data_IF_669381353891
#
_entry.id   IF_669381353891
#
_cell.length_a   1.000
_cell.length_b   1.000
_cell.length_c   1.000
_cell.angle_alpha   90.00
_cell.angle_beta   90.00
_cell.angle_gamma   90.00
#
_symmetry.space_group_name_H-M   'P 1'
#
loop_
_entity.id
_entity.type
_entity.pdbx_description
1 polymer ?
#
# COMPACT_ATOMS: atom_id res chain seq x y z
N UNK A 1 -11.24 12.74 11.00
CA UNK A 1 -10.02 12.60 9.95
C UNK A 1 -8.80 12.24 10.02
N UNK A 2 -8.25 11.67 9.42
CA UNK A 2 -7.24 11.45 9.13
C UNK A 2 -6.39 11.04 7.84
N UNK A 3 -5.43 11.52 7.48
CA UNK A 3 -4.46 11.54 5.91
C UNK A 3 -3.18 10.30 6.59
N UNK A 4 -2.24 9.19 5.48
CA UNK A 4 -1.42 8.74 5.56
C UNK A 4 -0.53 9.48 4.56
N UNK A 5 0.50 9.35 4.30
CA UNK A 5 1.69 9.59 3.23
C UNK A 5 2.08 8.01 3.10
N UNK A 6 2.36 7.36 2.20
CA UNK A 6 3.03 6.46 1.66
C UNK A 6 4.03 6.67 0.57
N UNK A 7 5.66 6.34 1.03
CA UNK A 7 6.72 6.54 0.76
C UNK A 7 7.48 5.10 0.45
N UNK A 8 7.73 5.10 -0.75
CA UNK A 8 8.70 3.69 -1.20
C UNK A 8 10.19 3.79 -0.89
N UNK A 9 10.42 2.72 -0.27
CA UNK A 9 12.23 3.12 0.06
C UNK A 9 12.57 3.85 1.81
N UNK A 10 13.33 2.92 2.29
CA UNK A 10 13.87 3.31 3.84
C UNK A 10 12.45 3.78 5.12
N UNK A 11 13.31 3.16 5.80
CA UNK A 11 12.56 3.87 7.68
C UNK A 11 13.30 4.63 7.93
N UNK A 12 12.48 6.15 7.79
CA UNK A 12 13.30 7.62 7.85
C UNK A 12 13.07 7.40 9.52
N UNK A 13 12.15 6.65 10.32
CA UNK A 13 11.31 6.70 11.78
C UNK A 13 12.20 5.66 12.77
N UNK A 14 12.86 5.81 13.73
CA UNK A 14 12.78 4.05 14.70
C UNK A 14 11.62 3.39 15.16
N UNK A 15 10.94 2.01 14.00
CA UNK A 15 9.70 1.56 13.93
C UNK A 15 10.84 0.09 14.69
N UNK A 16 10.55 0.12 15.93
CA UNK A 16 10.73 -0.95 17.05
C UNK A 16 9.90 -1.59 17.17
N UNK A 17 8.41 -1.39 17.34
CA UNK A 17 7.49 -2.00 17.82
C UNK A 17 7.17 -2.95 16.44
N UNK A 18 6.09 -4.22 16.86
CA UNK A 18 5.38 -4.98 16.10
C UNK A 18 3.78 -4.29 15.56
N UNK A 19 3.74 -4.29 14.35
CA UNK A 19 2.56 -3.29 14.06
C UNK A 19 1.09 -3.99 14.50
N UNK A 20 0.07 -3.03 15.42
CA UNK A 20 -0.86 -3.54 15.86
C UNK A 20 -1.89 -2.93 15.19
N UNK A 21 -3.10 -3.38 14.47
CA UNK A 21 -4.43 -2.92 13.88
C UNK A 21 -5.50 -3.44 14.92
N UNK A 22 -5.95 -2.57 15.80
CA UNK A 22 -6.98 -2.81 16.72
C UNK A 22 -6.74 -3.68 17.74
N UNK A 23 -5.59 -3.61 18.51
CA UNK A 23 -5.12 -4.61 19.18
C UNK A 23 -4.39 -5.51 18.84
N UNK A 24 -4.44 -5.89 17.31
CA UNK A 24 -3.88 -7.27 16.61
C UNK A 24 -3.27 -7.10 16.18
N UNK A 25 -2.04 -8.17 15.60
CA UNK A 25 -0.92 -8.59 14.88
C UNK A 25 -1.96 -8.30 13.27
N UNK A 26 -1.49 -7.72 11.82
CA UNK A 26 -1.67 -7.63 10.88
C UNK A 26 -1.82 -9.35 10.53
N UNK A 27 -3.42 -10.12 10.63
CA UNK A 27 -3.35 -11.13 10.13
C UNK A 27 -4.86 -11.56 8.84
N UNK A 28 -4.77 -10.24 8.13
CA UNK A 28 -5.81 -10.34 6.91
C UNK A 28 -5.06 -10.47 5.77
N UNK A 29 -3.60 -10.57 5.87
CA UNK A 29 -3.09 -10.97 4.45
C UNK A 29 -3.20 -12.28 4.53
N UNK A 30 -3.47 -13.14 2.97
CA UNK A 30 -2.79 -14.52 2.97
C UNK A 30 -1.91 -14.92 4.06
N UNK A 31 -1.50 -15.98 4.14
CA UNK A 31 -0.46 -17.20 5.02
C UNK A 31 1.21 -16.81 3.78
N UNK A 32 0.94 -17.01 2.98
CA UNK A 32 1.77 -17.06 2.25
C UNK A 32 2.55 -15.47 2.29
N UNK A 33 2.19 -14.58 1.92
CA UNK A 33 2.34 -13.29 1.92
C UNK A 33 2.95 -12.82 3.43
N UNK A 34 2.37 -13.70 4.54
CA UNK A 34 2.11 -12.90 5.98
C UNK A 34 3.67 -13.59 6.00
N UNK A 35 4.02 -14.89 5.59
CA UNK A 35 5.05 -15.31 6.04
C UNK A 35 6.47 -14.47 5.61
N UNK A 36 6.53 -13.44 4.64
CA UNK A 36 7.40 -12.84 3.89
C UNK A 36 7.56 -11.42 4.33
N UNK A 37 6.68 -11.05 5.70
CA UNK A 37 6.24 -9.85 5.63
C UNK A 37 6.77 -9.33 6.74
N UNK A 38 7.50 -8.02 7.50
CA UNK A 38 7.70 -7.54 8.67
C UNK A 38 6.80 -6.39 8.61
N UNK A 39 6.19 -5.83 9.52
CA UNK A 39 5.53 -5.13 9.98
C UNK A 39 5.95 -4.28 11.21
N UNK A 40 6.22 -3.17 10.85
CA UNK A 40 7.01 -2.44 12.54
C UNK A 40 6.15 -0.93 12.31
N UNK A 41 5.96 -0.91 13.62
CA UNK A 41 5.60 0.83 14.04
C UNK A 41 6.77 1.94 14.80
N UNK A 42 5.73 2.82 14.95
CA UNK A 42 7.19 3.72 16.04
C UNK A 42 6.06 3.59 17.44
N UNK A 43 6.83 4.24 18.03
CA UNK A 43 6.03 3.85 19.90
C UNK A 43 5.20 5.39 19.72
N UNK A 44 4.82 6.36 18.81
CA UNK A 44 3.79 7.14 18.97
C UNK A 44 2.52 6.73 17.94
N UNK A 45 3.14 5.24 17.28
CA UNK A 45 1.82 5.16 16.36
C UNK A 45 1.82 6.22 15.33
N UNK A 46 2.57 6.97 14.86
CA UNK A 46 2.49 7.94 13.65
C UNK A 46 3.24 7.57 12.45
N UNK A 47 4.17 6.59 12.64
CA UNK A 47 4.87 5.79 11.68
C UNK A 47 4.99 4.28 11.63
N UNK A 48 4.57 3.97 10.25
CA UNK A 48 5.16 1.95 9.68
C UNK A 48 6.18 2.46 9.24
N UNK A 49 6.60 0.85 9.57
CA UNK A 49 7.59 0.10 8.55
C UNK A 49 7.31 -0.61 7.79
N UNK A 50 6.86 -0.91 6.66
CA UNK A 50 5.95 -2.31 5.76
C UNK A 50 6.98 -2.90 5.18
N UNK A 51 7.80 -4.35 5.24
CA UNK A 51 8.45 -4.36 4.60
C UNK A 51 7.54 -5.99 3.79
N UNK A 52 7.69 -6.07 2.29
CA UNK A 52 7.16 -6.81 2.12
C UNK A 52 8.34 -7.75 0.89
N UNK A 53 7.83 -9.67 0.67
CA UNK A 53 8.60 -10.27 0.03
C UNK A 53 10.12 -10.44 0.72
N UNK A 54 10.01 -10.39 1.82
CA UNK A 54 11.04 -10.49 2.78
C UNK A 54 12.14 -12.19 1.88
N UNK A 55 13.22 -12.14 2.13
CA UNK A 55 14.45 -12.85 1.34
C UNK A 55 14.00 -12.92 0.27
N UNK A 56 13.85 -12.47 -0.91
CA UNK A 56 13.69 -12.71 -2.14
C UNK A 56 14.28 -11.09 -2.70
N UNK A 57 14.62 -10.99 -4.04
CA UNK A 57 15.40 -10.35 -4.73
C UNK A 57 14.12 -8.68 -4.95
N UNK A 58 13.44 -9.03 -4.42
CA UNK A 58 12.09 -8.22 -4.99
C UNK A 58 11.74 -7.77 -3.50
N UNK A 59 12.03 -7.91 -2.13
CA UNK A 59 11.83 -6.74 -1.18
C UNK A 59 11.86 -5.83 -1.58
N UNK A 60 10.42 -4.99 -1.00
CA UNK A 60 10.06 -3.42 -0.71
C UNK A 60 9.91 -3.19 0.58
N UNK A 61 10.64 -2.01 1.02
CA UNK A 61 10.00 -1.31 2.20
C UNK A 61 9.29 -0.05 2.54
N UNK A 62 7.96 -0.12 2.44
CA UNK A 62 7.17 0.94 2.25
C UNK A 62 6.84 1.50 3.91
N UNK A 63 7.63 2.84 3.78
CA UNK A 63 7.06 3.50 5.20
C UNK A 63 5.58 4.68 4.98
N UNK A 64 4.82 4.15 5.70
CA UNK A 64 3.65 5.12 5.86
C UNK A 64 3.62 6.31 7.19
N UNK A 65 3.20 7.30 6.73
CA UNK A 65 3.59 8.64 8.40
C UNK A 65 1.48 9.01 8.18
N UNK A 66 0.64 8.98 9.22
CA UNK A 66 -0.11 9.39 9.68
C UNK A 66 -0.49 10.82 9.99
N UNK A 67 -1.12 11.78 9.59
CA UNK A 67 -1.09 13.24 9.56
C UNK A 67 -2.60 13.49 9.98
N UNK A 68 -2.22 14.44 10.56
CA UNK A 68 -4.26 14.72 11.20
C UNK A 68 -4.29 15.95 10.16
N UNK A 69 -3.71 16.64 9.44
CA UNK A 69 -3.32 16.92 8.05
C UNK A 69 -3.05 17.12 6.61
N UNK A 70 -3.43 17.10 5.49
CA UNK A 70 -3.18 16.57 4.16
C UNK A 70 -2.25 17.18 3.88
N UNK A 71 -0.95 16.52 3.11
CA UNK A 71 0.18 17.17 2.68
C UNK A 71 0.25 16.71 1.30
N UNK A 72 0.26 18.37 0.25
CA UNK A 72 0.04 17.94 -1.20
C UNK A 72 1.85 17.19 -1.77
N UNK A 73 2.39 17.34 -1.18
CA UNK A 73 4.22 16.76 -1.47
C UNK A 73 4.35 15.08 -1.94
N UNK A 74 3.48 14.80 -0.75
CA UNK A 74 3.96 13.16 -1.48
C UNK A 74 2.38 12.49 -1.71
N UNK A 75 2.98 11.61 -2.75
CA UNK A 75 2.48 10.65 -3.74
C UNK A 75 3.07 9.13 -3.54
N UNK A 76 2.17 8.17 -3.22
CA UNK A 76 0.46 8.13 -2.48
C UNK A 76 0.47 8.58 -1.57
N UNK A 77 -0.35 8.70 -1.38
CA UNK A 77 -1.55 9.59 -0.20
C UNK A 77 -2.87 8.82 -0.08
N UNK A 78 -3.46 8.80 1.52
CA UNK A 78 -4.51 8.29 1.82
C UNK A 78 -5.13 8.95 2.72
N UNK A 79 -6.30 9.01 2.65
CA UNK A 79 -7.32 10.48 3.12
C UNK A 79 -8.38 9.41 3.96
N UNK A 80 -8.87 8.92 5.96
CA UNK A 80 -10.09 8.78 5.68
C UNK A 80 -10.80 9.86 6.43
N UNK A 81 -12.30 9.12 5.85
CA UNK A 81 -13.24 10.61 6.30
C UNK A 81 -14.21 9.34 7.03
N UNK A 82 -15.35 9.48 7.85
CA UNK A 82 -16.20 9.08 9.07
C UNK A 82 -17.19 9.67 8.12
N UNK A 83 -18.22 8.11 7.94
CA UNK A 83 -19.59 8.37 7.18
C UNK A 83 -20.35 9.06 7.87
N UNK A 84 -20.27 9.19 9.26
CA UNK A 84 -21.40 9.91 10.51
C UNK A 84 -21.00 11.12 10.56
N UNK A 85 -19.99 12.01 9.75
CA UNK A 85 -19.52 12.96 10.09
C UNK A 85 -19.56 13.68 8.50
N UNK A 86 -20.61 13.11 7.79
CA UNK A 86 -21.16 13.53 6.75
C UNK A 86 -21.33 15.24 6.38
N UNK A 87 -20.60 15.55 5.66
CA UNK A 87 -20.32 16.91 4.97
C UNK A 87 -20.89 17.50 4.18
N UNK A 88 -21.63 18.71 3.55
CA UNK A 88 -22.35 19.00 2.83
C UNK A 88 -21.55 18.53 1.21
N UNK A 89 -22.71 17.66 0.47
CA UNK A 89 -22.06 16.97 -0.68
C UNK A 89 -21.33 17.53 -1.70
N UNK A 90 -21.07 18.34 -2.16
CA UNK A 90 -20.97 19.02 -3.30
C UNK A 90 -19.63 19.91 -3.32
N UNK A 91 -19.48 20.37 -2.25
CA UNK A 91 -17.95 21.00 -1.20
C UNK A 91 -17.16 19.74 -0.89
N UNK A 92 -17.93 18.30 -0.80
CA UNK A 92 -16.81 17.35 -0.33
C UNK A 92 -16.59 16.57 -1.58
N UNK A 93 -16.95 16.91 -2.63
CA UNK A 93 -16.61 15.49 -3.85
C UNK A 93 -15.04 16.69 -4.57
N UNK A 94 -15.89 17.95 -4.47
CA UNK A 94 -14.50 18.81 -4.73
C UNK A 94 -13.15 18.51 -4.16
N UNK A 95 -13.35 18.76 -2.40
CA UNK A 95 -12.43 18.21 -1.62
C UNK A 95 -11.53 17.02 -2.38
N UNK A 96 -12.46 15.62 -2.35
CA UNK A 96 -11.80 14.45 -2.59
C UNK A 96 -11.31 14.80 -3.90
N UNK A 97 -11.57 15.57 -4.61
CA UNK A 97 -10.86 15.40 -5.98
C UNK A 97 -9.21 16.20 -6.03
N UNK A 98 -9.86 17.75 -5.32
CA UNK A 98 -8.36 18.14 -5.12
C UNK A 98 -7.46 17.08 -4.26
N UNK A 99 -7.62 16.28 -3.02
CA UNK A 99 -6.87 15.64 -2.48
C UNK A 99 -6.14 14.74 -3.89
N UNK A 100 -7.34 14.06 -4.33
CA UNK A 100 -6.61 12.53 -4.78
C UNK A 100 -5.63 13.55 -6.23
N UNK A 101 -6.35 14.10 -7.15
CA UNK A 101 -5.62 14.64 -8.39
C UNK A 101 -5.11 15.91 -8.21
N UNK A 102 -5.06 17.33 -7.24
CA UNK A 102 -5.26 18.46 -7.45
C UNK A 102 -5.77 19.19 -8.39
N UNK A 103 -7.03 18.73 -8.51
CA UNK A 103 -7.49 19.03 -9.50
C UNK A 103 -9.26 19.21 -9.03
N UNK A 104 -9.97 20.14 -8.84
CA UNK A 104 -11.50 19.87 -8.71
C UNK A 104 -12.50 19.60 -9.89
N UNK A 105 -12.28 19.71 -11.22
CA UNK A 105 -12.93 20.22 -12.39
C UNK A 105 -13.42 18.64 -12.59
N UNK A 106 -13.01 17.19 -12.18
CA UNK A 106 -13.28 16.06 -12.63
C UNK A 106 -14.01 15.46 -11.69
N UNK A 107 -15.57 14.85 -12.16
CA UNK A 107 -16.51 14.23 -11.72
C UNK A 107 -15.66 12.76 -10.58
N UNK A 108 -15.86 12.09 -9.81
CA UNK A 108 -15.25 11.21 -9.10
C UNK A 108 -16.34 9.64 -9.91
N UNK A 109 -15.67 9.58 -10.92
CA UNK A 109 -15.97 8.64 -12.25
C UNK A 109 -16.08 7.30 -11.40
N UNK A 110 -15.57 6.63 -10.79
CA UNK A 110 -15.44 5.75 -9.88
C UNK A 110 -15.20 5.30 -8.83
N UNK A 111 -15.70 5.35 -8.01
CA UNK A 111 -16.77 4.85 -6.60
C UNK A 111 -16.81 3.44 -6.43
N UNK A 112 -15.82 2.48 -5.54
CA UNK A 112 -16.62 1.23 -5.17
C UNK A 112 -16.85 1.29 -4.41
N UNK A 113 -18.08 0.54 -4.10
CA UNK A 113 -19.23 0.42 -2.73
C UNK A 113 -18.45 -1.00 -2.41
N UNK A 114 -17.94 -0.95 -0.68
CA UNK A 114 -17.98 -2.07 -0.05
C UNK A 114 -18.68 -1.89 0.74
N UNK A 115 -19.70 -3.50 0.39
CA UNK A 115 -20.46 -3.95 1.83
C UNK A 115 -21.05 -2.37 2.19
N UNK A 116 -22.85 -1.94 2.40
CA UNK A 116 -23.66 -1.52 2.93
C UNK A 116 -23.16 0.14 3.57
N UNK A 117 -21.70 0.60 3.70
CA UNK A 117 -21.91 1.52 4.53
C UNK A 117 -19.79 1.94 3.89
N UNK A 118 -19.21 1.08 3.23
CA UNK A 118 -17.61 1.23 3.19
C UNK A 118 -17.81 2.22 1.34
N UNK A 119 -17.60 3.53 1.08
CA UNK A 119 -17.11 3.91 0.03
C UNK A 119 -15.42 3.98 -0.22
N UNK A 120 -15.10 3.51 -1.22
CA UNK A 120 -13.81 3.51 -1.66
C UNK A 120 -13.41 4.34 -2.86
N UNK A 121 -12.71 5.10 -3.15
CA UNK A 121 -12.38 5.97 -4.32
C UNK A 121 -10.68 5.80 -4.33
N UNK A 122 -10.42 5.54 -5.53
CA UNK A 122 -8.94 5.41 -5.49
C UNK A 122 -8.87 6.64 -6.94
N UNK A 123 -7.88 7.04 -7.21
CA UNK A 123 -6.74 7.68 -8.48
C UNK A 123 -5.74 7.39 -8.47
N UNK A 124 -5.17 6.81 -9.33
CA UNK A 124 -3.73 6.39 -9.81
C UNK A 124 -3.55 5.29 -8.76
N UNK A 125 -2.56 6.12 -7.33
CA UNK A 125 -2.20 5.95 -6.19
C UNK A 125 -2.32 5.95 -5.46
N UNK A 126 -3.52 7.28 -5.43
CA UNK A 126 -3.79 7.82 -4.16
C UNK A 126 -5.27 6.88 -4.17
N UNK A 127 -5.92 6.80 -2.77
CA UNK A 127 -6.86 6.83 -1.87
C UNK A 127 -8.05 7.55 -1.02
N UNK A 128 -9.03 7.50 -0.85
CA UNK A 128 -9.96 8.36 0.20
C UNK A 128 -10.82 6.78 0.67
N UNK A 129 -10.73 6.61 1.49
CA UNK A 129 -11.85 5.65 2.61
C UNK A 129 -12.75 6.10 3.47
N UNK A 130 -14.28 5.84 3.19
CA UNK A 130 -15.46 6.34 3.60
C UNK A 130 -15.94 5.11 4.60
N UNK A 131 -15.78 5.28 5.89
CA UNK A 131 -15.75 4.47 6.86
C UNK A 131 -15.60 4.81 8.21
N UNK A 132 -17.04 4.24 9.04
CA UNK A 132 -17.02 4.42 10.20
C UNK A 132 -15.90 3.95 11.43
N UNK A 133 -14.93 3.08 10.45
CA UNK A 133 -14.07 2.38 11.23
C UNK A 133 -12.22 3.11 11.01
N UNK A 134 -12.27 3.42 11.82
CA UNK A 134 -10.22 4.19 11.82
C UNK A 134 -9.68 2.61 11.24
N UNK A 135 -10.02 1.05 11.99
CA UNK A 135 -9.58 -0.17 11.99
C UNK A 135 -9.30 -0.23 10.49
N UNK A 136 -10.47 -0.34 9.88
CA UNK A 136 -10.49 -0.11 8.31
C UNK A 136 -9.89 0.54 7.22
N UNK A 137 -9.37 2.03 7.80
CA UNK A 137 -8.53 2.56 6.87
C UNK A 137 -7.34 2.29 7.33
N UNK A 138 -6.77 1.86 8.21
CA UNK A 138 -5.74 1.29 8.59
C UNK A 138 -5.26 0.09 7.88
N UNK A 139 -6.23 -0.93 7.82
CA UNK A 139 -6.20 -2.08 6.82
C UNK A 139 -6.31 -1.74 5.65
N UNK A 140 -6.31 -1.11 4.66
CA UNK A 140 -6.74 -0.58 3.40
C UNK A 140 -5.43 -0.13 3.28
N UNK A 141 -5.03 0.90 4.06
CA UNK A 141 -3.40 1.72 3.76
C UNK A 141 -2.29 0.56 4.02
N UNK A 142 -2.70 -0.58 4.65
CA UNK A 142 -1.47 -1.63 4.15
C UNK A 142 -1.94 -2.15 3.09
N UNK A 143 -3.05 -2.57 3.35
CA UNK A 143 -3.55 -2.58 1.23
C UNK A 143 -2.60 -2.40 0.01
N UNK A 144 -3.02 -0.95 0.51
CA UNK A 144 -2.52 0.05 -0.87
C UNK A 144 -1.03 -0.03 -0.93
N UNK A 145 -0.20 -0.13 -0.03
CA UNK A 145 0.94 -0.49 0.50
C UNK A 145 1.57 -1.51 -0.18
N UNK A 146 1.17 -2.94 -0.23
CA UNK A 146 1.39 -4.22 -0.78
C UNK A 146 0.92 -3.72 -2.31
N UNK A 147 0.45 -3.04 -2.67
CA UNK A 147 -0.10 -2.86 -4.47
C UNK A 147 1.09 -2.01 -5.12
N UNK A 148 1.33 -1.06 -4.11
CA UNK A 148 2.48 -0.25 -4.57
C UNK A 148 3.96 -1.09 -4.51
N UNK A 149 4.04 -2.10 -3.26
CA UNK A 149 5.12 -2.96 -3.25
C UNK A 149 5.13 -3.72 -4.36
N UNK A 150 4.08 -4.70 -4.38
CA UNK A 150 3.99 -5.58 -5.76
C UNK A 150 4.06 -4.64 -6.95
N UNK A 151 3.61 -3.31 -7.43
CA UNK A 151 3.72 -2.61 -8.51
C UNK A 151 5.54 -2.52 -9.13
N UNK A 152 5.79 -1.94 -7.52
CA UNK A 152 7.66 -1.31 -7.85
C UNK A 152 8.13 -2.80 -8.40
N UNK A 153 8.04 -4.05 -7.52
CA UNK A 153 8.83 -4.81 -7.73
C UNK A 153 8.62 -5.64 -9.53
N UNK A 154 7.27 -5.74 -9.48
CA UNK A 154 7.31 -5.51 -11.34
C UNK A 154 7.94 -4.97 -12.27
N UNK A 155 7.76 -3.45 -12.16
CA UNK A 155 8.08 -2.88 -12.70
C UNK A 155 9.83 -2.99 -12.79
N UNK A 156 10.52 -2.96 -11.58
CA UNK A 156 12.13 -3.31 -11.65
C UNK A 156 12.13 -4.23 -12.05
N UNK A 157 11.53 -5.34 -12.23
CA UNK A 157 11.98 -6.83 -12.65
C UNK A 157 11.72 -6.61 -14.06
N UNK A 158 10.33 -5.99 -14.81
CA UNK A 158 10.44 -5.76 -16.26
C UNK A 158 11.81 -5.35 -16.75
N UNK A 159 12.29 -3.70 -16.39
CA UNK A 159 13.50 -3.44 -16.42
C UNK A 159 14.50 -3.75 -16.45
N UNK A 160 15.20 -5.01 -15.21
CA UNK A 160 15.85 -5.69 -15.34
C UNK A 160 16.17 -6.67 -16.87
N UNK A 161 14.80 -7.23 -16.75
CA UNK A 161 14.44 -8.23 -18.09
C UNK A 161 14.91 -7.87 -18.96
N UNK A 162 14.35 -6.50 -19.52
CA UNK A 162 14.32 -5.42 -20.81
C UNK A 162 16.13 -5.31 -20.95
N UNK A 163 17.03 -4.96 -19.77
CA UNK A 163 18.62 -4.62 -20.12
C UNK A 163 19.06 -5.44 -19.97
N UNK A 164 18.98 -6.87 -19.36
CA UNK A 164 18.99 -8.64 -20.08
C UNK A 164 19.52 -8.92 -21.16
N UNK A 165 18.10 -8.52 -21.67
CA UNK A 165 18.18 -8.37 -23.05
C UNK A 165 19.04 -7.92 -24.18
N UNK A 166 18.61 -6.70 -23.80
CA UNK A 166 19.67 -5.57 -24.60
C UNK A 166 20.87 -5.74 -24.57
N UNK A 167 21.60 -6.11 -23.54
CA UNK A 167 22.93 -6.80 -23.34
C UNK A 167 23.18 -7.98 -23.85
N UNK A 168 22.67 -8.68 -23.74
CA UNK A 168 22.72 -10.39 -24.20
C UNK A 168 23.67 -10.59 -23.17
N UNK A 169 23.02 -10.30 -22.53
CA UNK A 169 23.84 -11.14 -20.82
C UNK A 169 22.62 -12.77 -20.21
N UNK A 170 23.23 -13.80 -21.24
CA UNK A 170 22.22 -15.01 -20.86
C UNK A 170 22.23 -15.48 -19.21
N UNK A 171 23.60 -15.35 -18.58
CA UNK A 171 23.45 -15.34 -17.47
C UNK A 171 22.38 -14.64 -16.22
N UNK A 172 22.39 -13.47 -16.43
CA UNK A 172 22.02 -12.77 -15.59
C UNK A 172 20.75 -13.16 -15.99
N UNK A 173 19.86 -13.05 -17.18
CA UNK A 173 18.46 -13.28 -17.84
C UNK A 173 18.24 -14.67 -17.28
N UNK A 174 19.00 -16.16 -16.94
CA UNK A 174 19.00 -17.15 -16.18
C UNK A 174 18.45 -16.97 -14.80
N UNK A 175 19.29 -16.21 -14.33
CA UNK A 175 19.16 -15.87 -12.58
C UNK A 175 18.01 -15.21 -12.53
N UNK A 176 17.44 -14.09 -13.30
CA UNK A 176 16.34 -13.19 -12.87
C UNK A 176 14.77 -14.59 -13.27
N UNK A 177 14.70 -15.55 -14.29
CA UNK A 177 13.80 -16.52 -14.65
C UNK A 177 13.66 -17.23 -13.49
N UNK A 178 14.78 -17.17 -12.40
CA UNK A 178 14.98 -18.33 -11.44
C UNK A 178 14.45 -17.64 -10.24
N UNK A 179 14.72 -16.42 -9.70
CA UNK A 179 14.69 -15.15 -8.84
C UNK A 179 13.02 -15.18 -8.78
N UNK A 180 12.27 -15.20 -10.60
CA UNK A 180 10.94 -14.92 -10.44
C UNK A 180 9.88 -15.85 -10.32
N UNK A 181 10.66 -17.72 -10.40
CA UNK A 181 10.26 -18.75 -10.49
C UNK A 181 9.87 -18.52 -8.84
N UNK A 182 10.97 -19.01 -8.57
CA UNK A 182 11.12 -18.95 -6.88
C UNK A 182 10.01 -18.25 -6.09
N UNK A 183 9.77 -16.75 -6.50
CA UNK A 183 8.63 -15.92 -5.87
C UNK A 183 7.65 -16.43 -6.03
N UNK A 184 7.07 -16.74 -7.45
CA UNK A 184 5.80 -17.25 -7.58
C UNK A 184 5.52 -18.82 -6.89
N UNK A 185 6.78 -20.03 -6.70
CA UNK A 185 6.29 -21.06 -6.27
C UNK A 185 6.50 -20.74 -4.52
N UNK A 186 6.95 -19.28 -4.03
CA UNK A 186 6.99 -19.41 -2.49
C UNK A 186 5.75 -18.99 -2.05
N UNK A 187 4.79 -18.10 -3.17
CA UNK A 187 3.36 -17.80 -3.19
C UNK A 187 2.45 -19.24 -3.32
N UNK A 188 2.78 -20.01 -4.13
CA UNK A 188 1.77 -21.27 -4.41
C UNK A 188 1.93 -22.21 -3.04
N UNK A 189 3.23 -22.46 -2.49
CA UNK A 189 3.16 -24.14 -1.50
C UNK A 189 2.68 -23.27 -0.36
N UNK A 190 2.32 -22.44 -0.06
CA UNK A 190 1.66 -21.92 1.16
C UNK A 190 0.37 -22.09 1.35
N UNK A 191 0.09 -22.36 0.28
CA UNK A 191 -1.51 -22.33 -0.07
C UNK A 191 -1.84 -23.75 0.00
N UNK A 192 -0.95 -24.66 -0.66
CA UNK A 192 -1.49 -25.68 -0.11
C UNK A 192 -1.05 -26.48 1.28
N UNK A 193 -0.43 -25.54 1.90
CA UNK A 193 -0.08 -25.96 3.37
C UNK A 193 -1.06 -25.70 4.52
N UNK A 194 -2.15 -24.63 4.22
CA UNK A 194 -3.11 -24.28 5.28
C UNK A 194 -4.61 -24.83 5.07
#
# INVERSE_FOLDING_TARGET
MQYADIVIGGCATSCDHPLTIGGHNVGFLIQPLKEHCDFKQSSNRKAWCLSFFQDSAFERTVTVFFKDTPDNLHDPKAWWINTEDQPDHHRFEENVSLFLRGSRTKRLNESVYCKQETRLVVDKKNMVLFCNSHKQFERAVVCQALALAYKNALITGMHELTQCIKSNDEQHLIKLYEDMLRFKESLINSSLSG
#
